data_IF_753277741673
#
_entry.id   IF_753277741673
#
_cell.length_a   1.000
_cell.length_b   1.000
_cell.length_c   1.000
_cell.angle_alpha   90.00
_cell.angle_beta   90.00
_cell.angle_gamma   90.00
#
_symmetry.space_group_name_H-M   'P 1'
#
loop_
_entity.id
_entity.type
_entity.pdbx_description
1 polymer ?
#
# COMPACT_ATOMS: atom_id res chain seq x y z
N UNK A 1 -25.91 -23.28 15.95
CA UNK A 1 -25.93 -22.62 14.55
C UNK A 1 -25.92 -20.84 14.63
N UNK A 2 -24.79 -20.22 14.87
CA UNK A 2 -24.78 -19.11 15.23
C UNK A 2 -25.15 -18.24 13.75
N UNK A 3 -26.46 -17.41 13.20
CA UNK A 3 -26.93 -16.54 12.34
C UNK A 3 -25.98 -15.72 12.04
N UNK A 4 -25.38 -15.73 10.88
CA UNK A 4 -23.67 -14.83 10.80
C UNK A 4 -24.96 -13.09 10.60
N UNK A 5 -23.63 -12.15 11.27
CA UNK A 5 -24.72 -10.94 11.45
C UNK A 5 -24.24 -10.37 9.88
N UNK A 6 -25.91 -9.47 9.52
CA UNK A 6 -25.91 -8.78 8.15
C UNK A 6 -25.01 -7.73 7.80
N UNK A 7 -24.19 -7.39 9.25
CA UNK A 7 -23.20 -6.84 9.12
C UNK A 7 -21.74 -7.00 8.66
N UNK A 8 -21.84 -7.92 8.70
CA UNK A 8 -20.06 -9.07 8.77
C UNK A 8 -19.96 -9.35 7.24
N UNK A 9 -21.24 -9.65 6.93
CA UNK A 9 -21.42 -10.11 5.40
C UNK A 9 -21.40 -8.70 4.53
N UNK A 10 -22.04 -7.54 4.71
CA UNK A 10 -21.83 -6.35 4.47
C UNK A 10 -20.27 -5.63 4.44
N UNK A 11 -19.24 -6.36 5.42
CA UNK A 11 -18.06 -5.81 5.21
C UNK A 11 -17.03 -6.18 4.42
N UNK A 12 -17.62 -7.84 4.32
CA UNK A 12 -16.50 -8.45 3.60
C UNK A 12 -16.77 -8.19 2.23
N UNK A 13 -17.86 -7.97 2.00
CA UNK A 13 -18.30 -7.53 0.15
C UNK A 13 -17.89 -6.76 -0.38
N UNK A 14 -17.73 -5.19 0.81
CA UNK A 14 -17.26 -3.95 0.36
C UNK A 14 -15.97 -4.13 0.33
N UNK A 15 -15.43 -3.39 -0.86
CA UNK A 15 -14.34 -3.37 -1.38
C UNK A 15 -13.56 -2.21 -0.27
N UNK A 16 -12.53 -2.67 -0.02
CA UNK A 16 -12.15 -1.94 1.38
C UNK A 16 -11.58 -0.55 0.99
N UNK A 17 -11.44 0.45 1.68
CA UNK A 17 -11.51 1.79 1.57
C UNK A 17 -10.48 2.18 0.78
N UNK A 18 -9.65 3.08 0.41
CA UNK A 18 -8.15 3.51 0.17
C UNK A 18 -8.01 4.94 1.02
N UNK A 19 -9.26 5.36 2.02
CA UNK A 19 -9.33 6.07 2.66
C UNK A 19 -8.98 5.07 4.00
N UNK A 20 -8.36 5.31 5.27
CA UNK A 20 -8.01 5.16 6.60
C UNK A 20 -9.13 5.66 7.86
N UNK A 21 -9.67 6.13 7.05
CA UNK A 21 -11.08 6.97 7.56
C UNK A 21 -12.64 6.31 7.37
N UNK A 22 -13.73 6.68 7.99
CA UNK A 22 -15.16 5.65 7.67
C UNK A 22 -15.64 6.01 6.37
N UNK A 23 -15.31 6.21 5.41
CA UNK A 23 -15.89 6.95 4.24
C UNK A 23 -16.63 8.68 4.18
N UNK A 24 -16.01 9.15 5.13
CA UNK A 24 -16.31 10.54 5.24
C UNK A 24 -16.60 11.30 3.78
N UNK A 25 -17.83 11.38 3.25
CA UNK A 25 -17.73 11.73 1.75
C UNK A 25 -17.67 11.15 1.03
N UNK A 26 -17.71 10.23 0.86
CA UNK A 26 -17.31 9.25 -0.57
C UNK A 26 -17.35 9.33 -2.05
N UNK A 27 -16.68 9.40 -2.92
CA UNK A 27 -16.65 9.48 -4.34
C UNK A 27 -16.46 8.51 -4.80
N UNK A 28 -17.02 8.17 -6.11
CA UNK A 28 -16.33 7.06 -7.21
C UNK A 28 -15.62 7.69 -7.92
N UNK A 29 -14.17 7.14 -8.06
CA UNK A 29 -13.53 7.17 -9.09
C UNK A 29 -13.72 6.28 -10.78
N UNK A 30 -13.23 7.21 -11.74
CA UNK A 30 -13.72 6.43 -12.76
C UNK A 30 -13.44 4.63 -13.16
N UNK A 31 -12.56 4.60 -12.31
CA UNK A 31 -12.21 3.12 -12.57
C UNK A 31 -13.05 2.01 -11.62
N UNK A 32 -14.31 2.81 -11.34
CA UNK A 32 -15.57 2.17 -10.27
C UNK A 32 -15.02 1.92 -8.85
N UNK A 33 -13.63 2.46 -8.31
CA UNK A 33 -13.37 2.48 -6.80
C UNK A 33 -13.74 3.80 -6.01
N UNK A 34 -14.08 3.44 -4.97
CA UNK A 34 -15.01 4.60 -3.74
C UNK A 34 -13.39 4.91 -3.17
N UNK A 35 -13.42 6.38 -3.02
CA UNK A 35 -12.30 6.90 -2.17
C UNK A 35 -13.36 8.14 -1.33
N UNK A 36 -12.65 8.41 -0.35
CA UNK A 36 -12.73 9.83 0.37
C UNK A 36 -12.84 10.93 -0.58
N UNK A 37 -13.62 11.84 -0.18
CA UNK A 37 -12.82 13.37 -0.87
C UNK A 37 -12.38 13.72 0.04
N UNK A 38 -11.15 14.10 -0.36
CA UNK A 38 -9.90 14.80 0.80
C UNK A 38 -10.79 16.34 0.98
N UNK A 39 -11.01 16.74 2.08
CA UNK A 39 -11.10 18.42 2.05
C UNK A 39 -10.19 18.99 0.90
N UNK A 40 -10.79 19.85 0.45
CA UNK A 40 -9.83 20.92 -0.59
C UNK A 40 -9.13 22.11 0.61
N UNK A 41 -7.59 21.84 0.39
CA UNK A 41 -7.34 22.13 1.50
C UNK A 41 -7.41 23.68 0.93
N UNK A 42 -7.10 24.76 1.66
CA UNK A 42 -7.45 26.37 1.17
C UNK A 42 -6.11 27.02 1.00
N UNK A 43 -4.79 26.16 0.72
CA UNK A 43 -3.51 26.46 0.35
C UNK A 43 -3.15 25.57 -0.45
N UNK A 44 -3.36 26.24 -1.92
CA UNK A 44 -3.37 25.39 -3.44
C UNK A 44 -1.83 24.44 -3.53
N UNK A 45 -2.46 23.72 -3.96
CA UNK A 45 -1.31 22.46 -4.88
C UNK A 45 -2.13 21.73 -5.63
N UNK A 46 -1.97 21.89 -6.75
CA UNK A 46 -2.25 20.99 -8.08
C UNK A 46 -3.54 20.67 -8.35
N UNK A 47 -4.22 21.43 -9.13
CA UNK A 47 -5.57 21.10 -8.96
C UNK A 47 -6.07 20.06 -10.31
N UNK A 48 -5.12 19.42 -10.78
CA UNK A 48 -4.64 19.16 -12.23
C UNK A 48 -4.93 17.16 -12.88
N UNK A 49 -5.49 16.70 -11.56
CA UNK A 49 -5.65 14.81 -11.32
C UNK A 49 -7.36 14.54 -10.69
N UNK A 50 -8.12 15.56 -10.68
CA UNK A 50 -9.26 14.85 -10.51
C UNK A 50 -10.13 15.17 -11.66
N UNK A 51 -10.29 13.97 -12.41
CA UNK A 51 -11.43 13.82 -13.36
C UNK A 51 -12.85 14.14 -12.14
N UNK A 52 -14.48 14.59 -12.97
CA UNK A 52 -15.39 14.39 -12.25
C UNK A 52 -15.76 13.54 -11.19
N UNK A 53 -15.45 13.89 -10.10
CA UNK A 53 -15.17 13.06 -9.06
C UNK A 53 -16.70 13.26 -8.56
N UNK A 54 -17.56 11.96 -8.71
CA UNK A 54 -18.99 11.45 -8.47
C UNK A 54 -19.11 11.11 -7.23
N UNK A 55 -20.05 12.24 -6.43
CA UNK A 55 -20.23 11.88 -4.95
C UNK A 55 -21.48 10.66 -4.61
N UNK A 56 -20.90 9.72 -4.41
CA UNK A 56 -21.81 8.40 -4.15
C UNK A 56 -22.87 8.77 -3.02
N UNK A 57 -23.86 8.97 -2.72
CA UNK A 57 -24.78 9.38 -1.53
C UNK A 57 -24.86 8.33 -1.37
N UNK A 58 -25.23 7.11 -2.06
CA UNK A 58 -25.74 5.86 -1.34
C UNK A 58 -24.87 5.57 -0.70
N UNK A 59 -23.60 5.03 -0.79
CA UNK A 59 -22.53 4.81 0.35
C UNK A 59 -22.18 5.33 1.17
N UNK A 60 -22.42 6.83 1.54
CA UNK A 60 -22.72 7.94 2.39
C UNK A 60 -23.89 7.66 3.26
N UNK A 61 -24.95 7.13 2.74
CA UNK A 61 -25.93 6.79 3.30
C UNK A 61 -26.08 5.25 4.30
N UNK A 62 -25.34 4.36 3.60
CA UNK A 62 -25.47 3.22 3.73
C UNK A 62 -24.35 3.17 4.85
N UNK A 63 -23.01 3.92 5.05
CA UNK A 63 -22.19 4.01 5.90
C UNK A 63 -22.78 4.74 7.30
N UNK A 64 -23.34 5.68 7.53
CA UNK A 64 -24.57 6.33 8.61
C UNK A 64 -25.50 5.91 9.40
N UNK A 65 -25.90 4.39 8.27
CA UNK A 65 -26.53 3.52 9.02
C UNK A 65 -26.08 2.07 9.35
N UNK A 66 -24.60 2.11 9.02
CA UNK A 66 -23.73 1.37 9.28
C UNK A 66 -23.16 1.93 10.71
N UNK A 67 -23.05 2.26 11.16
CA UNK A 67 -21.91 3.28 12.15
C UNK A 67 -22.32 3.15 13.39
N UNK A 68 -23.56 2.99 13.63
CA UNK A 68 -24.12 2.33 14.99
C UNK A 68 -24.22 1.08 15.20
N UNK A 69 -23.75 0.33 14.29
CA UNK A 69 -23.92 -1.19 14.35
C UNK A 69 -22.08 -1.77 14.53
N UNK A 70 -21.19 -0.58 13.34
CA UNK A 70 -19.97 -0.45 13.71
C UNK A 70 -19.76 -0.15 15.12
N UNK A 71 -20.15 0.56 15.97
CA UNK A 71 -19.64 1.22 17.01
C UNK A 71 -20.16 0.31 18.01
N UNK A 72 -21.04 -0.86 18.02
CA UNK A 72 -21.31 -1.68 18.98
C UNK A 72 -20.84 -3.08 18.75
N UNK A 73 -20.31 -3.64 17.56
CA UNK A 73 -19.86 -4.56 17.02
C UNK A 73 -18.57 -4.53 17.68
N UNK A 74 -17.51 -3.18 17.17
CA UNK A 74 -16.66 -2.47 17.97
C UNK A 74 -15.97 -2.47 19.45
N UNK A 75 -16.88 -2.00 19.79
CA UNK A 75 -16.76 -1.92 21.31
C UNK A 75 -17.04 -3.34 22.15
N UNK A 76 -17.24 -4.50 20.92
CA UNK A 76 -17.34 -6.01 22.11
C UNK A 76 -16.45 -6.86 21.18
N UNK A 77 -15.65 -6.46 20.66
CA UNK A 77 -14.98 -7.54 19.44
C UNK A 77 -13.16 -7.11 19.53
N UNK A 78 -12.73 -5.76 19.44
CA UNK A 78 -11.27 -5.87 18.80
C UNK A 78 -10.20 -4.89 19.39
N UNK A 79 -10.40 -3.75 20.16
CA UNK A 79 -9.51 -2.98 20.47
C UNK A 79 -9.84 -2.14 22.49
N UNK A 80 -10.06 -2.53 23.18
CA UNK A 80 -10.43 -2.81 24.34
C UNK A 80 -9.20 -3.75 25.29
N UNK A 81 -8.28 -4.31 24.29
CA UNK A 81 -7.86 -5.25 25.49
C UNK A 81 -8.31 -6.09 26.13
N UNK A 82 -9.52 -6.71 25.80
CA UNK A 82 -10.38 -7.50 26.71
C UNK A 82 -10.93 -8.16 26.16
N UNK A 83 -10.75 -9.50 26.53
CA UNK A 83 -11.80 -10.75 26.19
C UNK A 83 -13.31 -10.54 25.89
N UNK A 84 -14.10 -11.36 24.85
CA UNK A 84 -15.29 -10.62 24.88
C UNK A 84 -15.79 -12.28 25.77
N UNK A 85 -15.46 -12.93 25.69
CA UNK A 85 -16.06 -14.29 26.71
C UNK A 85 -16.49 -13.73 28.06
N UNK A 86 -14.92 -13.21 28.77
CA UNK A 86 -14.52 -13.25 29.74
C UNK A 86 -14.67 -11.96 30.52
N UNK A 87 -14.35 -11.10 29.68
CA UNK A 87 -14.38 -9.44 30.02
C UNK A 87 -13.07 -9.01 30.68
N UNK A 88 -12.20 -10.12 30.50
CA UNK A 88 -10.71 -9.58 31.06
C UNK A 88 -9.60 -9.21 30.48
N UNK A 89 -8.85 -8.37 30.90
CA UNK A 89 -7.72 -7.92 30.29
C UNK A 89 -6.98 -9.46 29.23
N UNK A 90 -6.60 -8.73 28.41
CA UNK A 90 -5.94 -9.97 27.04
C UNK A 90 -4.14 -9.78 27.58
N UNK A 91 -3.77 -10.57 27.78
CA UNK A 91 -2.52 -10.06 28.45
C UNK A 91 -1.44 -11.10 27.57
N UNK A 92 -2.03 -11.98 27.21
CA UNK A 92 -1.17 -13.67 26.34
C UNK A 92 -1.65 -13.33 25.38
N UNK A 93 -0.63 -14.12 24.68
CA UNK A 93 -0.84 -14.61 23.65
C UNK A 93 -0.64 -16.06 23.38
N UNK A 94 -1.60 -16.72 22.38
CA UNK A 94 -1.71 -17.77 21.99
C UNK A 94 -0.98 -18.01 20.38
N UNK A 95 0.29 -18.79 20.82
CA UNK A 95 0.69 -18.99 19.13
C UNK A 95 0.32 -19.86 18.32
N UNK A 96 -0.40 -21.14 18.82
CA UNK A 96 -0.78 -21.94 17.54
C UNK A 96 -2.16 -20.90 16.87
N UNK A 97 -2.94 -19.98 17.39
CA UNK A 97 -4.67 -19.44 17.18
C UNK A 97 -4.00 -17.50 16.53
N UNK A 98 -2.75 -17.73 16.96
CA UNK A 98 -2.04 -16.33 16.54
C UNK A 98 -2.84 -15.17 17.19
N UNK A 99 -3.38 -15.02 18.16
CA UNK A 99 -4.58 -14.41 18.83
C UNK A 99 -4.44 -14.03 20.18
N UNK A 100 -4.43 -12.50 20.74
CA UNK A 100 -4.17 -12.39 22.14
C UNK A 100 -5.31 -12.86 22.86
N UNK A 101 -5.26 -13.55 23.94
CA UNK A 101 -6.04 -14.20 24.66
C UNK A 101 -6.45 -13.91 25.99
N UNK A 102 -6.99 -13.91 27.29
CA UNK A 102 -6.96 -13.73 28.59
C UNK A 102 -6.44 -15.00 29.40
N UNK A 103 -5.88 -14.61 30.80
CA UNK A 103 -5.50 -15.94 31.54
C UNK A 103 -6.58 -16.98 31.71
N UNK A 104 -7.99 -16.67 31.53
CA UNK A 104 -8.77 -17.45 31.66
C UNK A 104 -8.66 -18.50 30.31
N UNK A 105 -8.87 -17.71 29.65
CA UNK A 105 -8.80 -18.96 28.08
C UNK A 105 -7.65 -19.79 28.01
N UNK A 106 -6.52 -19.09 28.33
CA UNK A 106 -5.03 -19.99 28.88
C UNK A 106 -5.64 -21.37 29.64
N UNK A 107 -6.38 -21.23 30.80
CA UNK A 107 -6.07 -22.35 31.86
C UNK A 107 -7.59 -23.35 30.87
N UNK A 108 -7.98 -22.82 29.76
CA UNK A 108 -9.28 -23.73 29.12
C UNK A 108 -9.00 -24.22 27.78
N UNK A 109 -7.24 -24.39 27.27
CA UNK A 109 -6.67 -24.89 26.48
C UNK A 109 -5.02 -25.40 26.64
N UNK A 110 -4.79 -26.38 26.42
CA UNK A 110 -3.10 -26.73 26.70
C UNK A 110 -2.46 -26.27 25.33
N UNK A 111 -2.90 -25.01 24.98
CA UNK A 111 -1.76 -23.93 23.55
C UNK A 111 -0.37 -23.73 24.26
N UNK A 112 0.72 -23.27 23.87
CA UNK A 112 1.63 -22.95 24.18
C UNK A 112 1.66 -21.52 24.03
N UNK A 113 1.33 -20.82 25.61
CA UNK A 113 1.01 -19.45 25.76
C UNK A 113 2.44 -18.28 25.97
N UNK A 114 2.48 -17.30 25.56
CA UNK A 114 3.82 -16.58 26.05
C UNK A 114 2.88 -14.79 26.08
N UNK A 115 3.71 -14.26 27.17
CA UNK A 115 2.96 -12.89 27.64
C UNK A 115 3.00 -12.12 26.31
N UNK A 116 2.16 -11.00 26.26
CA UNK A 116 1.22 -10.68 24.99
C UNK A 116 2.31 -9.84 24.26
N UNK A 117 3.57 -9.00 25.42
CA UNK A 117 4.47 -8.12 25.31
C UNK A 117 5.64 -8.54 24.63
N UNK A 118 6.10 -9.77 24.75
CA UNK A 118 7.35 -10.17 24.65
C UNK A 118 6.69 -10.78 23.08
N UNK A 119 5.36 -11.22 22.68
CA UNK A 119 5.24 -11.64 21.47
C UNK A 119 5.16 -10.09 20.60
N UNK A 120 4.85 -9.52 20.91
CA UNK A 120 4.54 -8.24 20.27
C UNK A 120 6.11 -7.55 19.95
N UNK A 121 6.86 -7.47 20.56
CA UNK A 121 8.64 -7.19 20.91
C UNK A 121 8.80 -8.42 19.69
N UNK A 122 8.79 -9.63 19.71
CA UNK A 122 9.36 -10.30 18.80
C UNK A 122 8.90 -10.20 17.37
N UNK A 123 7.33 -9.55 17.12
CA UNK A 123 7.21 -9.51 15.91
C UNK A 123 7.47 -8.30 15.02
N UNK A 124 7.68 -7.10 16.34
CA UNK A 124 8.23 -5.83 15.71
C UNK A 124 9.47 -6.30 15.46
N UNK A 125 10.22 -6.43 15.75
CA UNK A 125 11.75 -7.11 15.82
C UNK A 125 11.94 -7.61 13.89
N UNK A 126 11.09 -8.75 14.08
CA UNK A 126 11.12 -9.34 12.82
C UNK A 126 10.49 -8.79 11.62
N UNK A 127 9.90 -7.90 11.89
CA UNK A 127 8.81 -6.76 11.02
C UNK A 127 10.19 -5.66 10.40
N UNK A 128 10.71 -5.46 11.50
CA UNK A 128 11.88 -4.27 11.14
C UNK A 128 13.25 -4.82 10.35
N UNK A 129 13.31 -5.95 11.00
CA UNK A 129 14.77 -6.83 10.23
C UNK A 129 13.65 -6.87 8.63
N UNK A 130 12.48 -7.42 8.23
CA UNK A 130 12.09 -7.34 7.33
C UNK A 130 11.94 -6.42 6.07
N UNK A 131 11.76 -5.40 7.12
CA UNK A 131 11.28 -3.93 6.31
C UNK A 131 12.89 -3.44 5.74
N UNK A 132 14.12 -3.96 6.76
CA UNK A 132 15.59 -3.13 6.42
C UNK A 132 15.76 -4.17 5.32
N UNK A 133 15.83 -5.59 5.21
CA UNK A 133 15.89 -6.43 3.68
C UNK A 133 15.30 -6.06 2.81
N UNK A 134 14.18 -5.40 2.53
CA UNK A 134 13.46 -4.66 1.49
C UNK A 134 14.04 -3.64 1.14
N UNK A 135 14.11 -2.63 1.95
CA UNK A 135 15.22 -1.66 1.90
C UNK A 135 16.17 -1.81 0.88
N UNK A 136 16.84 -2.64 1.55
CA UNK A 136 18.40 -2.72 0.98
C UNK A 136 18.18 -3.28 -0.66
N UNK A 137 17.40 -4.32 -0.86
CA UNK A 137 16.45 -4.88 -1.91
C UNK A 137 16.54 -3.97 -2.95
N UNK A 138 15.40 -2.85 -2.86
CA UNK A 138 15.05 -1.77 -3.40
C UNK A 138 16.10 -0.89 -3.94
N UNK A 139 17.27 -0.47 -2.72
CA UNK A 139 18.34 0.43 -3.50
C UNK A 139 19.60 -0.41 -4.18
N UNK A 140 19.32 -1.77 -4.16
CA UNK A 140 19.98 -2.66 -5.16
C UNK A 140 19.66 -2.53 -6.72
N UNK A 141 18.17 -2.75 -6.57
CA UNK A 141 17.65 -2.46 -8.08
C UNK A 141 18.19 -1.09 -8.81
N UNK A 142 17.43 0.03 -7.62
CA UNK A 142 17.87 1.48 -8.45
C UNK A 142 19.34 1.41 -8.72
N UNK A 143 19.79 1.64 -7.57
CA UNK A 143 21.41 1.71 -8.16
C UNK A 143 21.66 0.42 -9.22
N UNK A 144 21.64 -0.41 -9.65
CA UNK A 144 21.66 -1.30 -10.98
C UNK A 144 20.82 -0.63 -11.99
N UNK A 145 19.48 0.01 -12.19
CA UNK A 145 18.71 0.59 -13.07
C UNK A 145 19.86 2.19 -13.65
N UNK A 146 20.10 2.81 -12.40
CA UNK A 146 20.84 3.75 -12.78
C UNK A 146 22.54 3.80 -13.45
N UNK A 147 23.40 2.57 -12.75
CA UNK A 147 24.61 2.76 -12.95
C UNK A 147 24.88 1.84 -14.69
N UNK A 148 23.95 0.85 -14.56
CA UNK A 148 23.82 0.06 -15.76
C UNK A 148 23.25 0.02 -16.99
N UNK A 149 22.30 0.57 -16.59
CA UNK A 149 21.49 1.01 -17.89
C UNK A 149 21.43 2.37 -19.10
N UNK A 150 21.76 3.24 -17.90
CA UNK A 150 21.79 4.50 -18.15
C UNK A 150 23.12 5.00 -18.55
N UNK A 151 24.02 4.55 -17.83
CA UNK A 151 25.98 4.40 -18.48
C UNK A 151 25.68 3.18 -20.09
N UNK A 152 25.58 2.76 -20.25
CA UNK A 152 25.60 1.71 -21.70
C UNK A 152 24.75 2.42 -22.78
N UNK A 153 23.23 2.49 -22.72
CA UNK A 153 23.26 3.85 -23.48
C UNK A 153 23.78 4.89 -23.62
N UNK A 154 24.15 6.07 -22.73
CA UNK A 154 25.28 6.81 -23.32
C UNK A 154 26.13 5.95 -23.96
N UNK A 155 27.04 5.30 -23.26
CA UNK A 155 28.40 4.80 -24.13
C UNK A 155 27.70 4.47 -25.71
N UNK A 156 26.66 3.87 -25.87
CA UNK A 156 26.37 2.83 -27.12
C UNK A 156 25.99 4.42 -28.09
N UNK A 157 25.42 5.55 -27.55
CA UNK A 157 24.56 7.06 -28.30
C UNK A 157 26.16 7.62 -28.32
N UNK A 158 27.26 7.70 -27.70
CA UNK A 158 28.62 8.57 -27.84
C UNK A 158 29.46 7.72 -29.29
N UNK A 159 29.44 6.16 -29.22
CA UNK A 159 29.72 5.50 -29.90
C UNK A 159 29.12 5.91 -31.74
N UNK A 160 27.70 5.51 -31.65
CA UNK A 160 26.93 5.74 -32.56
C UNK A 160 27.18 7.32 -33.67
N UNK A 161 27.03 8.17 -32.76
CA UNK A 161 27.29 9.69 -33.16
C UNK A 161 28.67 9.67 -33.49
N UNK A 162 29.90 9.13 -33.26
CA UNK A 162 31.23 9.69 -33.44
C UNK A 162 31.77 8.99 -34.81
N UNK A 163 30.22 7.59 -34.91
CA UNK A 163 30.73 6.63 -36.18
C UNK A 163 29.74 7.34 -37.49
N UNK A 164 28.56 8.20 -36.67
CA UNK A 164 27.80 8.65 -37.93
C UNK A 164 28.92 9.98 -38.31
N UNK A 165 29.78 10.82 -37.60
CA UNK A 165 30.46 11.58 -37.86
C UNK A 165 31.76 11.51 -38.74
N UNK A 166 32.31 10.37 -38.49
CA UNK A 166 33.20 9.71 -39.68
C UNK A 166 32.53 9.46 -41.03
N UNK A 167 31.31 8.85 -41.05
CA UNK A 167 31.08 8.74 -42.35
C UNK A 167 30.49 9.88 -42.96
N UNK A 168 29.91 10.86 -42.03
CA UNK A 168 29.96 12.37 -42.75
C UNK A 168 31.04 13.49 -43.15
N UNK A 169 32.43 12.91 -42.79
CA UNK A 169 33.20 13.79 -42.87
C UNK A 169 33.87 12.54 -44.30
N UNK A 170 33.76 11.41 -44.29
CA UNK A 170 34.35 10.76 -45.35
C UNK A 170 33.55 11.70 -46.78
N UNK A 171 32.50 11.04 -46.66
CA UNK A 171 31.33 11.82 -47.80
C UNK A 171 31.46 13.41 -48.34
N UNK A 172 32.37 13.88 -46.86
CA UNK A 172 32.06 15.78 -47.40
C UNK A 172 33.79 15.58 -48.16
N UNK A 173 34.70 14.35 -47.85
CA UNK A 173 35.86 14.46 -48.49
C UNK A 173 35.77 13.88 -50.01
N UNK A 174 35.26 12.79 -50.50
CA UNK A 174 34.69 12.60 -51.99
C UNK A 174 33.98 13.46 -52.42
N UNK A 175 32.96 14.54 -51.84
CA UNK A 175 32.39 15.80 -52.63
C UNK A 175 33.56 16.66 -52.94
N UNK A 176 34.07 17.17 -52.04
CA UNK A 176 35.55 17.90 -52.38
C UNK A 176 36.29 17.35 -53.63
N UNK A 177 36.87 16.38 -53.39
CA UNK A 177 37.41 15.72 -54.26
C UNK A 177 36.96 15.85 -55.70
N UNK A 178 35.31 15.46 -55.69
CA UNK A 178 35.20 15.45 -56.71
C UNK A 178 34.56 16.39 -57.61
N UNK A 179 34.20 17.93 -56.34
CA UNK A 179 34.17 19.20 -57.30
C UNK A 179 35.67 19.72 -57.64
N UNK A 180 37.01 19.08 -57.29
CA UNK A 180 38.27 19.67 -57.69
C UNK A 180 38.63 18.76 -58.62
N UNK A 181 37.57 17.73 -59.44
CA UNK A 181 38.32 17.14 -61.25
C UNK A 181 37.29 17.50 -61.97
N UNK A 182 36.02 18.58 -61.74
CA UNK A 182 35.24 18.87 -62.44
C UNK A 182 36.11 20.51 -63.03
#
# INVERSE_FOLDING_TARGET
>A
MAAESPVESVREEAPRPVCLEDFTAPVTLECGHNSCQAPLSPQGRDTEQQGPLRPNRQLANVVELAKPLSFQAAKRARWDGVCGEHQEALKLFCEEDQTPISVVCDRSQAHMVVPLQEAAQEYKEKLEAHAKTRREEREKVLGRKTTTAEGKCQEYLKWTQAERQMIVAEFQQLRQFREEQE
#
